data_IF_120210183362
#
_entry.id   IF_120210183362
#
_cell.length_a   1.000
_cell.length_b   1.000
_cell.length_c   1.000
_cell.angle_alpha   90.00
_cell.angle_beta   90.00
_cell.angle_gamma   90.00
#
_symmetry.space_group_name_H-M   'P 1'
#
loop_
_entity.id
_entity.type
_entity.pdbx_description
1 polymer ?
#
# COMPACT_ATOMS: atom_id res chain seq x y z
N UNK A 1 16.37 13.02 -12.93
CA UNK A 1 15.66 12.63 -12.03
C UNK A 1 14.81 11.87 -12.49
N UNK A 2 14.67 11.46 -11.41
CA UNK A 2 13.27 9.76 -11.79
C UNK A 2 12.01 10.67 -11.79
N UNK A 3 11.52 9.98 -12.90
CA UNK A 3 10.21 10.61 -12.85
C UNK A 3 8.69 10.78 -12.39
N UNK A 4 9.09 9.40 -11.35
CA UNK A 4 7.64 9.10 -10.09
C UNK A 4 8.54 10.64 -9.28
N UNK A 5 9.61 11.17 -9.38
CA UNK A 5 9.58 12.92 -8.78
C UNK A 5 9.26 13.96 -9.45
N UNK A 6 9.25 13.66 -10.51
CA UNK A 6 8.50 14.76 -11.23
C UNK A 6 7.00 14.62 -10.89
N UNK A 7 6.29 13.64 -11.26
CA UNK A 7 4.68 13.72 -10.63
C UNK A 7 4.81 14.32 -9.03
N UNK A 8 5.88 14.74 -8.39
CA UNK A 8 5.54 15.67 -7.20
C UNK A 8 6.20 17.53 -7.88
N UNK A 9 5.95 17.56 -9.19
CA UNK A 9 6.53 18.41 -9.49
C UNK A 9 5.14 19.73 -10.17
N UNK A 10 5.16 20.96 -10.31
CA UNK A 10 3.80 22.03 -10.46
C UNK A 10 3.09 21.94 -11.49
N UNK A 11 3.57 20.76 -12.66
CA UNK A 11 2.44 20.57 -13.68
C UNK A 11 2.23 19.49 -14.14
N UNK A 12 2.32 18.25 -14.07
CA UNK A 12 2.20 17.28 -14.21
C UNK A 12 0.55 16.62 -14.98
N UNK A 13 -0.11 17.21 -14.31
CA UNK A 13 -1.71 17.04 -14.13
C UNK A 13 -2.49 18.51 -13.88
N UNK A 14 -4.05 18.20 -13.90
CA UNK A 14 -4.81 19.42 -13.82
C UNK A 14 -5.83 18.97 -12.25
N UNK A 15 -5.93 19.87 -11.29
CA UNK A 15 -6.25 19.16 -9.92
C UNK A 15 -7.59 20.00 -9.90
N UNK A 16 -8.88 19.12 -9.65
CA UNK A 16 -10.49 19.61 -9.46
C UNK A 16 -10.96 19.71 -7.99
N UNK A 17 -12.06 20.39 -7.60
CA UNK A 17 -12.38 20.07 -6.55
C UNK A 17 -11.55 20.63 -4.95
N UNK A 18 -11.88 20.40 -4.26
CA UNK A 18 -11.43 21.42 -2.97
C UNK A 18 -11.73 20.83 -1.82
N UNK A 19 -11.40 20.82 -0.30
CA UNK A 19 -10.86 20.35 0.67
C UNK A 19 -10.02 19.44 1.00
N UNK A 20 -9.59 19.32 2.30
CA UNK A 20 -8.16 18.68 2.63
C UNK A 20 -8.83 18.38 3.91
N UNK A 21 -8.06 16.82 4.47
CA UNK A 21 -8.23 16.14 6.18
C UNK A 21 -7.10 17.10 6.55
N UNK A 22 -8.21 17.14 8.02
CA UNK A 22 -7.55 18.17 9.08
C UNK A 22 -6.62 17.09 9.38
N UNK A 23 -5.57 17.77 9.64
CA UNK A 23 -4.25 16.81 9.61
C UNK A 23 -2.81 17.46 9.98
N UNK A 24 -1.85 17.66 10.83
CA UNK A 24 -0.57 18.24 10.83
C UNK A 24 0.09 18.38 9.52
N UNK A 25 0.19 17.20 8.72
CA UNK A 25 0.71 17.12 7.18
C UNK A 25 -0.24 17.01 6.22
N UNK A 26 0.10 17.18 5.25
CA UNK A 26 -0.42 17.57 4.08
C UNK A 26 -1.32 16.38 3.24
N UNK A 27 -1.73 15.71 4.22
CA UNK A 27 -2.12 14.34 3.86
C UNK A 27 -2.93 13.91 2.58
N UNK A 28 -3.93 15.25 2.02
CA UNK A 28 -4.54 15.45 0.69
C UNK A 28 -3.86 16.08 -0.28
N UNK A 29 -2.56 16.60 -0.18
CA UNK A 29 -1.67 16.68 -1.38
C UNK A 29 -1.27 15.80 -1.45
N UNK A 30 -0.19 14.78 -0.50
CA UNK A 30 0.34 13.45 -0.85
C UNK A 30 -0.77 12.43 -1.83
N UNK A 31 -2.15 12.19 -1.36
CA UNK A 31 -2.83 12.14 -2.00
C UNK A 31 -3.41 12.24 -3.73
N UNK A 32 -3.34 13.59 -3.35
CA UNK A 32 -3.94 13.53 -5.21
C UNK A 32 -2.51 13.80 -6.01
N UNK A 33 -1.33 14.18 -5.50
CA UNK A 33 -0.29 13.69 -6.24
C UNK A 33 0.40 12.01 -6.32
N UNK A 34 -0.14 11.21 -5.40
CA UNK A 34 0.04 10.18 -5.82
C UNK A 34 -0.65 10.13 -6.79
N UNK A 35 -2.39 10.23 -6.64
CA UNK A 35 -3.17 10.28 -7.83
C UNK A 35 -2.39 10.80 -9.63
N UNK A 36 -2.45 11.68 -9.40
CA UNK A 36 -1.41 12.33 -10.19
C UNK A 36 -0.32 11.42 -11.18
N UNK A 37 0.91 10.48 -10.33
CA UNK A 37 1.66 10.19 -10.89
C UNK A 37 1.03 8.92 -11.26
N UNK A 38 0.30 8.24 -10.82
CA UNK A 38 -0.45 6.61 -11.34
C UNK A 38 -1.08 7.66 -13.29
N UNK A 39 -1.88 8.54 -13.02
CA UNK A 39 -1.80 9.15 -14.38
C UNK A 39 -1.00 9.78 -15.33
N UNK A 40 0.02 10.09 -14.89
CA UNK A 40 0.78 10.72 -15.49
C UNK A 40 1.45 9.49 -16.67
N UNK A 41 2.11 8.41 -15.41
CA UNK A 41 2.62 7.09 -15.60
C UNK A 41 1.98 6.20 -16.84
N UNK A 42 0.74 6.53 -16.37
CA UNK A 42 -0.43 5.89 -17.09
C UNK A 42 -0.30 5.89 -19.28
N UNK A 43 -0.67 8.00 -18.42
CA UNK A 43 -0.02 8.07 -19.85
C UNK A 43 1.44 8.35 -20.93
N UNK A 44 2.06 7.58 -20.29
CA UNK A 44 3.14 7.33 -20.60
C UNK A 44 3.55 5.61 -21.38
N UNK A 45 2.66 4.85 -20.85
CA UNK A 45 1.94 3.76 -21.46
C UNK A 45 1.60 4.09 -22.63
N UNK A 46 0.01 4.67 -22.42
CA UNK A 46 -0.13 4.97 -23.75
C UNK A 46 0.36 5.38 -25.28
N UNK A 47 1.61 6.49 -24.81
CA UNK A 47 1.97 6.90 -25.59
C UNK A 47 3.28 5.87 -26.14
N UNK A 48 4.12 5.28 -25.09
CA UNK A 48 5.01 4.38 -25.66
C UNK A 48 4.72 2.95 -26.05
N UNK A 49 3.02 2.72 -26.38
CA UNK A 49 2.88 1.11 -26.82
C UNK A 49 1.81 1.59 -28.01
N UNK A 50 2.42 3.00 -28.35
CA UNK A 50 1.26 3.56 -29.93
C UNK A 50 -0.03 3.49 -29.44
N UNK A 51 -0.59 3.21 -28.32
CA UNK A 51 -2.18 3.36 -27.90
C UNK A 51 -3.09 4.88 -28.46
N UNK A 52 -1.87 5.71 -28.58
CA UNK A 52 -2.66 6.71 -28.55
C UNK A 52 -1.56 8.18 -28.27
N UNK A 53 -1.91 9.52 -28.59
CA UNK A 53 -0.82 10.74 -28.00
C UNK A 53 -1.08 10.75 -25.95
N UNK A 54 0.05 10.89 -25.63
CA UNK A 54 -0.56 11.60 -24.42
C UNK A 54 -1.75 11.96 -23.71
N UNK A 55 -2.80 11.14 -22.88
CA UNK A 55 -3.84 11.88 -22.63
C UNK A 55 -3.46 12.89 -21.94
N UNK A 56 -4.79 14.53 -21.31
CA UNK A 56 -4.63 14.99 -20.25
C UNK A 56 -5.45 13.98 -19.18
N UNK A 57 -4.92 14.35 -17.99
CA UNK A 57 -5.27 14.14 -16.61
C UNK A 57 -5.80 15.18 -15.86
N UNK A 58 -6.90 14.04 -15.13
CA UNK A 58 -7.25 15.55 -14.20
C UNK A 58 -7.72 14.31 -13.04
N UNK A 59 -7.13 15.07 -11.57
CA UNK A 59 -7.22 14.46 -10.72
C UNK A 59 -8.18 15.39 -9.66
N UNK A 60 -8.83 14.30 -9.16
CA UNK A 60 -10.65 15.42 -8.25
C UNK A 60 -9.35 15.04 -6.50
N UNK A 61 -9.28 16.25 -6.19
CA UNK A 61 -8.62 16.39 -4.75
C UNK A 61 -9.27 15.77 -3.78
N UNK A 62 -11.02 16.04 -3.90
CA UNK A 62 -12.02 15.36 -2.75
C UNK A 62 -11.66 14.15 -2.81
N UNK A 63 -11.87 13.46 -3.82
CA UNK A 63 -11.77 11.79 -4.36
C UNK A 63 -11.17 11.39 -3.98
N UNK A 64 -9.60 12.05 -4.36
CA UNK A 64 -8.76 11.41 -4.16
C UNK A 64 -8.11 11.30 -2.27
N UNK A 65 -8.84 12.23 -2.10
CA UNK A 65 -8.25 11.97 -0.26
C UNK A 65 -9.53 10.91 0.19
N UNK A 66 -10.46 10.96 -0.21
CA UNK A 66 -11.70 10.02 0.18
C UNK A 66 -11.32 8.28 -0.17
N UNK A 67 -10.31 8.03 -1.29
CA UNK A 67 -10.25 6.83 -1.76
C UNK A 67 -8.59 6.68 -0.79
N UNK A 68 -8.28 7.36 -0.38
CA UNK A 68 -7.28 7.05 1.13
C UNK A 68 -7.95 6.20 2.48
N UNK A 69 -9.57 6.27 2.23
CA UNK A 69 -10.05 5.79 3.71
C UNK A 69 -10.72 4.67 2.27
N UNK A 70 -11.63 4.12 3.35
CA UNK A 70 -12.67 2.55 2.21
C UNK A 70 -12.89 3.45 0.93
N UNK A 71 -12.98 2.86 0.06
CA UNK A 71 -13.57 2.88 -1.17
C UNK A 71 -15.25 2.23 -1.36
N UNK A 72 -14.83 1.25 -0.60
CA UNK A 72 -16.62 0.36 -0.14
C UNK A 72 -17.50 1.47 0.52
N UNK A 73 -18.46 1.54 0.41
CA UNK A 73 -19.64 1.34 1.15
C UNK A 73 -21.04 0.28 1.13
N UNK A 74 -20.81 -0.63 1.92
CA UNK A 74 -22.14 -1.34 2.28
C UNK A 74 -23.11 -0.95 2.45
N UNK A 75 -24.23 -2.01 1.41
CA UNK A 75 -25.64 -1.63 1.64
C UNK A 75 -26.16 -2.95 2.58
N UNK A 76 -26.92 -2.33 3.16
CA UNK A 76 -27.37 -3.41 4.84
C UNK A 76 -26.89 -4.53 5.08
N UNK A 77 -25.14 -4.24 5.28
CA UNK A 77 -24.22 -5.09 5.84
C UNK A 77 -23.47 -4.12 6.48
N UNK A 78 -22.13 -4.51 7.24
CA UNK A 78 -20.90 -3.49 7.69
C UNK A 78 -19.62 -4.14 7.81
N UNK A 79 -18.50 -3.78 7.57
CA UNK A 79 -17.22 -4.08 7.26
C UNK A 79 -17.09 -4.65 8.77
N UNK A 80 -16.25 -5.62 9.24
CA UNK A 80 -16.12 -6.85 10.40
C UNK A 80 -14.66 -5.34 10.84
N UNK A 81 -14.31 -5.20 11.63
CA UNK A 81 -13.75 -4.33 12.74
C UNK A 81 -12.59 -4.78 12.23
N UNK A 82 -11.56 -4.01 12.04
CA UNK A 82 -9.86 -3.95 11.30
C UNK A 82 -8.60 -4.18 12.73
N UNK A 83 -9.48 -4.30 13.74
CA UNK A 83 -8.60 -4.27 15.11
C UNK A 83 -8.71 -4.98 16.21
N UNK A 84 -7.70 -5.67 16.26
CA UNK A 84 -8.29 -6.64 17.93
C UNK A 84 -7.73 -5.94 19.01
N UNK A 85 -8.84 -6.39 20.15
CA UNK A 85 -8.64 -5.83 21.04
C UNK A 85 -8.26 -5.08 21.96
N UNK A 86 -6.47 -5.50 21.27
CA UNK A 86 -5.62 -5.12 22.79
C UNK A 86 -4.94 -4.36 21.35
N UNK A 87 -5.06 -3.93 20.46
CA UNK A 87 -4.11 -3.38 19.40
C UNK A 87 -4.52 -1.77 19.62
N UNK A 88 -3.44 -0.91 19.91
CA UNK A 88 -3.21 0.71 20.15
C UNK A 88 -2.03 1.17 20.78
N UNK A 89 -2.95 2.00 20.97
CA UNK A 89 -1.47 3.49 22.26
C UNK A 89 -1.70 2.84 23.70
N UNK A 90 -0.79 3.11 23.63
CA UNK A 90 -0.38 2.55 25.23
C UNK A 90 0.49 3.63 25.82
N UNK A 91 0.36 4.13 26.79
CA UNK A 91 0.83 5.10 28.08
C UNK A 91 2.02 3.53 28.51
N UNK A 92 3.49 4.17 28.51
CA UNK A 92 4.28 3.62 29.37
C UNK A 92 5.32 4.82 30.48
N UNK A 93 5.92 4.14 30.63
CA UNK A 93 6.80 4.83 32.14
C UNK A 93 7.76 6.22 31.66
N UNK A 94 7.82 6.10 30.26
CA UNK A 94 8.59 7.29 29.79
C UNK A 94 8.57 7.66 28.14
N UNK A 95 7.18 7.23 27.94
CA UNK A 95 6.27 7.80 26.77
C UNK A 95 4.87 6.70 26.31
N UNK A 96 5.15 7.09 24.84
CA UNK A 96 3.90 6.40 24.15
C UNK A 96 4.22 4.91 23.43
N UNK A 97 3.59 3.85 23.36
CA UNK A 97 4.20 2.49 22.38
C UNK A 97 2.69 2.48 21.91
N UNK A 98 2.64 1.89 20.47
CA UNK A 98 1.86 1.44 19.66
C UNK A 98 2.08 -0.05 19.73
N UNK A 99 0.65 -0.81 20.25
CA UNK A 99 0.82 -2.35 19.60
C UNK A 99 -0.35 -2.99 18.65
N UNK A 100 0.79 -3.33 17.83
CA UNK A 100 0.04 -4.10 16.31
C UNK A 100 -0.33 -5.62 16.51
N UNK A 101 -1.65 -5.71 16.82
CA UNK A 101 -1.86 -7.45 17.57
C UNK A 101 -2.71 -7.92 16.53
N UNK A 102 -3.45 -6.89 15.43
CA UNK A 102 -4.64 -8.03 14.62
C UNK A 102 -4.02 -8.89 13.85
N UNK A 103 -3.32 -9.81 13.72
CA UNK A 103 -2.60 -11.12 13.41
C UNK A 103 -2.61 -11.52 14.52
N UNK A 104 -3.37 -13.02 14.90
CA UNK A 104 -3.18 -13.88 16.04
C UNK A 104 -1.97 -13.69 16.48
N UNK A 105 -1.07 -14.29 16.11
CA UNK A 105 0.37 -14.20 16.02
C UNK A 105 1.30 -13.03 16.52
N UNK A 106 1.09 -12.48 16.15
CA UNK A 106 1.50 -10.99 16.89
C UNK A 106 1.03 -10.43 18.26
N UNK A 107 -0.48 -10.72 18.31
CA UNK A 107 -1.30 -10.68 19.40
C UNK A 107 -0.31 -11.24 20.53
N UNK A 108 -0.15 -12.64 20.18
CA UNK A 108 0.41 -14.03 21.09
C UNK A 108 2.07 -13.86 21.57
N UNK A 109 2.49 -12.97 20.53
CA UNK A 109 3.87 -12.81 20.60
C UNK A 109 3.77 -11.48 21.85
N UNK A 110 3.16 -10.42 21.56
CA UNK A 110 2.90 -9.33 22.76
C UNK A 110 2.63 -9.64 24.29
N UNK A 111 1.59 -10.72 24.15
CA UNK A 111 1.44 -11.59 25.78
C UNK A 111 2.19 -12.20 25.94
N UNK A 112 2.91 -12.77 25.43
CA UNK A 112 4.32 -13.70 25.71
C UNK A 112 5.15 -12.80 26.48
N UNK A 113 5.77 -11.41 26.38
CA UNK A 113 6.59 -10.79 26.40
C UNK A 113 5.70 -9.90 28.24
N UNK A 114 4.81 -9.60 27.75
CA UNK A 114 3.63 -9.42 29.14
C UNK A 114 3.53 -10.07 30.14
N UNK A 115 2.87 -11.53 29.76
CA UNK A 115 2.78 -12.06 31.37
C UNK A 115 1.39 -11.92 31.47
N UNK A 116 -0.10 -10.99 30.78
CA UNK A 116 -0.97 -10.50 30.95
C UNK A 116 -1.87 -10.89 30.58
N UNK A 117 -3.43 -11.19 30.98
CA UNK A 117 -4.79 -11.24 29.91
C UNK A 117 -4.79 -10.66 28.59
N UNK A 118 -5.71 -10.98 27.57
CA UNK A 118 -5.82 -10.83 26.45
C UNK A 118 -6.67 -9.14 26.75
N UNK A 119 -6.64 -8.90 27.77
CA UNK A 119 -7.50 -7.27 27.64
C UNK A 119 -6.78 -5.93 27.90
N UNK A 120 -7.20 -4.94 27.33
CA UNK A 120 -6.96 -3.98 27.21
C UNK A 120 -6.49 -2.93 28.87
N UNK A 121 -7.23 -3.23 29.55
CA UNK A 121 -6.85 -2.70 30.73
C UNK A 121 -5.83 -3.26 31.31
N UNK A 122 -5.44 -4.74 31.68
CA UNK A 122 -4.59 -5.70 31.97
C UNK A 122 -3.07 -5.12 30.66
N UNK A 123 -3.75 -5.41 29.91
CA UNK A 123 -2.57 -4.48 28.98
C UNK A 123 -1.66 -3.19 29.27
N UNK A 124 -2.61 -2.67 30.03
CA UNK A 124 -2.13 -0.89 29.94
C UNK A 124 -1.48 -0.92 31.49
N UNK A 125 -2.40 -1.80 32.58
CA UNK A 125 -1.60 -1.71 33.84
C UNK A 125 -0.02 -2.49 33.28
N UNK A 126 -0.28 -3.44 32.75
CA UNK A 126 1.15 -3.82 32.45
C UNK A 126 2.44 -3.32 31.89
N UNK A 127 2.03 -2.11 31.12
CA UNK A 127 2.67 -1.54 30.20
C UNK A 127 2.53 -0.23 30.92
N UNK A 128 2.65 0.39 32.20
CA UNK A 128 2.93 1.38 32.86
C UNK A 128 4.59 1.68 34.07
N UNK A 129 4.74 0.27 33.43
CA UNK A 129 6.18 0.25 34.30
C UNK A 129 7.32 0.19 33.27
N UNK A 130 7.23 -0.38 31.97
CA UNK A 130 8.22 -1.29 31.27
C UNK A 130 8.30 0.43 29.98
N UNK A 131 9.87 0.90 29.65
CA UNK A 131 10.56 1.69 29.24
C UNK A 131 10.18 1.46 27.31
N UNK A 132 9.82 2.35 26.85
CA UNK A 132 9.29 2.61 25.88
C UNK A 132 10.20 1.66 24.45
N UNK A 133 11.10 1.86 24.47
CA UNK A 133 12.32 1.27 23.68
C UNK A 133 12.97 0.11 23.73
N UNK A 134 12.72 -0.26 25.29
CA UNK A 134 12.76 -1.88 26.08
C UNK A 134 11.80 -2.73 25.11
N UNK A 135 10.80 -2.09 25.80
CA UNK A 135 9.62 -3.07 25.41
C UNK A 135 9.45 -3.05 24.15
N UNK A 136 9.61 -2.35 23.11
CA UNK A 136 9.45 -2.08 21.79
C UNK A 136 10.12 -3.30 21.33
N UNK A 137 11.96 -3.39 21.46
CA UNK A 137 12.82 -4.46 21.25
C UNK A 137 12.42 -5.99 21.82
N UNK A 138 11.59 -5.99 22.97
CA UNK A 138 11.30 -7.27 23.68
C UNK A 138 10.02 -7.72 22.76
N UNK A 139 9.32 -6.77 22.25
CA UNK A 139 8.07 -7.44 21.56
C UNK A 139 8.65 -7.71 20.04
N UNK A 140 9.21 -6.66 19.92
CA UNK A 140 9.72 -7.55 18.10
C UNK A 140 10.56 -8.45 18.37
N UNK A 141 11.25 -8.61 19.40
CA UNK A 141 12.27 -9.86 19.59
C UNK A 141 11.65 -11.50 19.68
N UNK A 142 10.45 -11.41 20.20
CA UNK A 142 9.44 -12.41 20.51
C UNK A 142 8.49 -12.92 18.76
N UNK A 143 8.74 -11.74 18.03
CA UNK A 143 8.12 -11.87 16.57
C UNK A 143 6.92 -10.74 16.59
N UNK A 144 6.69 -10.76 17.30
CA UNK A 144 5.66 -9.57 17.66
C UNK A 144 5.27 -8.55 16.78
N UNK A 145 4.73 -7.38 16.99
CA UNK A 145 4.76 -5.79 15.79
C UNK A 145 4.42 -4.97 16.82
N UNK A 146 5.22 -4.07 17.56
CA UNK A 146 4.77 -3.23 18.13
C UNK A 146 6.21 -1.83 17.59
N UNK A 147 5.85 0.01 18.16
CA UNK A 147 6.45 0.45 17.71
C UNK A 147 6.62 1.71 19.64
N UNK A 148 7.83 1.81 19.58
CA UNK A 148 7.80 3.03 20.72
C UNK A 148 7.99 4.45 19.67
N UNK A 149 6.78 5.57 20.45
CA UNK A 149 6.73 6.58 19.82
C UNK A 149 8.04 7.51 19.70
N UNK A 150 8.88 7.93 18.94
CA UNK A 150 9.59 9.20 18.58
C UNK A 150 9.01 10.78 18.29
N UNK A 151 9.56 11.52 18.49
CA UNK A 151 9.35 12.84 18.12
C UNK A 151 10.41 12.54 16.31
N UNK A 152 10.34 13.20 15.47
CA UNK A 152 10.80 13.57 14.58
C UNK A 152 12.06 14.22 14.71
N UNK A 153 12.87 14.88 15.95
CA UNK A 153 14.07 15.06 15.68
C UNK A 153 14.87 13.75 16.26
N UNK A 154 14.10 13.27 17.34
CA UNK A 154 14.67 11.69 17.58
C UNK A 154 14.68 10.82 16.68
N UNK A 155 13.68 10.42 15.85
CA UNK A 155 13.19 9.52 14.18
C UNK A 155 14.74 9.90 13.64
N UNK A 156 14.55 10.94 13.20
CA UNK A 156 16.27 11.71 12.25
C UNK A 156 17.41 11.24 12.51
N UNK A 157 17.67 11.60 14.05
CA UNK A 157 18.92 11.12 14.71
C UNK A 157 18.83 9.08 15.12
N UNK A 158 18.01 8.85 15.02
CA UNK A 158 18.10 7.20 15.25
C UNK A 158 18.47 6.91 13.85
N UNK A 159 19.31 5.45 13.72
CA UNK A 159 20.36 5.16 12.74
C UNK A 159 19.44 4.04 11.86
N UNK A 160 18.21 4.23 11.93
CA UNK A 160 16.79 3.53 11.21
C UNK A 160 16.90 4.78 10.34
N UNK A 161 16.06 6.18 11.11
CA UNK A 161 15.44 7.04 10.31
C UNK A 161 16.55 7.98 9.75
N UNK A 162 17.98 8.03 9.97
CA UNK A 162 19.10 8.50 9.16
C UNK A 162 19.26 7.95 7.94
N UNK A 163 19.16 6.02 7.60
CA UNK A 163 18.82 5.28 6.47
C UNK A 163 18.13 5.33 5.91
N UNK A 164 16.84 5.72 6.18
CA UNK A 164 15.78 5.73 5.70
C UNK A 164 15.47 7.42 4.60
N UNK A 165 16.00 8.48 5.81
CA UNK A 165 15.79 9.87 4.94
C UNK A 165 17.36 9.79 3.91
N UNK A 166 18.32 8.50 3.09
CA UNK A 166 19.26 8.84 2.54
C UNK A 166 18.43 7.94 1.54
N UNK A 167 17.67 7.34 1.76
CA UNK A 167 16.66 6.19 0.41
C UNK A 167 16.78 7.42 -0.67
N UNK A 168 16.67 6.92 -2.28
CA UNK A 168 15.37 7.00 -2.70
C UNK A 168 14.53 7.26 -2.28
N UNK A 169 12.69 8.05 -3.38
CA UNK A 169 12.07 7.63 -3.35
C UNK A 169 11.55 5.83 -3.71
N UNK A 170 12.51 5.65 -4.59
CA UNK A 170 12.08 4.67 -5.61
C UNK A 170 13.61 3.64 -5.87
N UNK A 171 13.94 2.55 -4.90
CA UNK A 171 14.88 1.99 -5.39
C UNK A 171 14.61 1.24 -7.11
N UNK A 172 15.02 1.53 -8.58
CA UNK A 172 15.33 1.53 -9.36
C UNK A 172 16.31 0.44 -9.68
N UNK A 173 16.03 -0.73 -10.25
CA UNK A 173 17.03 -1.80 -10.63
C UNK A 173 16.78 -1.66 -12.01
N UNK A 174 17.78 -1.88 -13.36
CA UNK A 174 17.00 -2.33 -14.48
C UNK A 174 18.45 -3.17 -15.39
N UNK A 175 17.37 -4.19 -16.22
CA UNK A 175 18.36 -4.64 -16.49
C UNK A 175 17.45 -5.13 -18.45
N UNK A 176 18.15 -5.30 -19.27
CA UNK A 176 18.10 -6.17 -20.61
C UNK A 176 17.33 -6.81 -20.60
N UNK A 177 15.76 -6.59 -21.51
CA UNK A 177 14.50 -7.35 -21.58
C UNK A 177 13.31 -6.66 -22.41
N UNK A 178 12.75 -7.37 -22.81
CA UNK A 178 11.39 -6.39 -23.48
C UNK A 178 10.08 -6.50 -23.21
N UNK A 179 9.09 -5.48 -23.59
CA UNK A 179 8.01 -5.78 -23.10
C UNK A 179 7.46 -6.91 -23.62
N UNK A 180 6.42 -7.51 -23.24
CA UNK A 180 5.77 -8.72 -23.82
C UNK A 180 4.66 -7.62 -24.29
N UNK A 181 4.16 -8.03 -25.60
CA UNK A 181 2.60 -7.29 -26.14
C UNK A 181 1.45 -8.29 -25.66
N UNK A 182 0.78 -7.53 -24.68
CA UNK A 182 -0.16 -7.86 -23.75
C UNK A 182 -1.64 -7.37 -24.55
N UNK A 183 -1.72 -6.69 -25.57
CA UNK A 183 -2.85 -6.36 -26.54
C UNK A 183 -3.37 -5.19 -25.54
N UNK A 184 -3.23 -4.14 -25.02
CA UNK A 184 -4.18 -3.10 -24.33
C UNK A 184 -4.55 -2.29 -25.62
N UNK A 185 -5.71 -1.29 -24.92
CA UNK A 185 -5.73 -0.43 -25.99
C UNK A 185 -6.54 0.77 -25.61
N UNK A 186 -6.55 1.80 -26.13
CA UNK A 186 -6.89 2.89 -25.73
C UNK A 186 -7.58 3.50 -24.49
N UNK A 187 -8.87 2.35 -24.29
CA UNK A 187 -10.11 2.21 -23.80
C UNK A 187 -9.63 1.71 -22.32
N UNK A 188 -8.85 0.68 -22.14
CA UNK A 188 -7.88 -0.67 -21.42
C UNK A 188 -6.43 -0.34 -21.76
N UNK A 189 -5.72 0.61 -21.20
CA UNK A 189 -4.49 0.30 -21.53
C UNK A 189 -3.72 -0.49 -21.20
N UNK A 190 -4.20 -1.53 -20.11
CA UNK A 190 -3.62 -2.78 -19.99
C UNK A 190 -4.35 -3.72 -19.24
N UNK A 191 -5.44 -4.12 -20.36
CA UNK A 191 -6.00 -5.57 -20.71
C UNK A 191 -4.65 -5.98 -21.60
N UNK A 192 -4.76 -7.45 -20.99
CA UNK A 192 -3.70 -8.47 -21.32
C UNK A 192 -2.90 -8.22 -20.20
N UNK A 193 -2.61 -7.51 -19.64
CA UNK A 193 -1.36 -7.77 -18.67
C UNK A 193 -1.84 -8.46 -17.36
N UNK A 194 -0.85 -9.24 -17.31
CA UNK A 194 -1.01 -10.49 -16.17
C UNK A 194 -0.24 -10.12 -14.87
N UNK A 195 -0.70 -9.46 -13.78
CA UNK A 195 0.00 -8.85 -12.57
C UNK A 195 -0.34 -10.44 -11.65
N UNK A 196 1.01 -10.67 -11.36
CA UNK A 196 0.57 -11.85 -9.87
C UNK A 196 1.07 -10.98 -8.60
N UNK A 197 -0.12 -10.64 -7.72
CA UNK A 197 0.03 -10.10 -6.24
C UNK A 197 0.41 -11.03 -5.58
N UNK A 198 1.10 -10.78 -4.81
CA UNK A 198 1.48 -11.67 -3.71
C UNK A 198 1.73 -10.52 -2.44
N UNK A 199 0.55 -9.74 -2.89
CA UNK A 199 0.54 -8.36 -1.24
C UNK A 199 -0.69 -8.34 -0.29
N UNK A 200 -1.14 -7.63 0.51
CA UNK A 200 -1.83 -7.75 1.63
C UNK A 200 -2.01 -6.96 2.53
N UNK A 201 -3.09 -6.81 3.25
CA UNK A 201 -3.58 -5.69 4.07
C UNK A 201 -3.92 -4.18 2.85
N UNK A 202 -3.11 -3.69 2.57
CA UNK A 202 -3.48 -1.81 2.27
C UNK A 202 -2.74 -1.54 1.12
N UNK A 203 -1.46 -1.08 1.55
CA UNK A 203 -0.46 -0.74 0.36
C UNK A 203 -0.38 -1.55 -0.82
N UNK A 204 0.30 -2.74 -1.18
CA UNK A 204 0.40 -3.67 -2.59
C UNK A 204 -0.90 -3.65 -2.79
N UNK A 205 -2.26 -4.33 -2.12
CA UNK A 205 -3.51 -4.32 -3.04
C UNK A 205 -3.78 -2.70 -3.49
N UNK A 206 -3.60 -1.49 -2.95
CA UNK A 206 -3.88 -0.46 -3.23
C UNK A 206 -4.02 0.03 -4.82
N UNK A 207 -2.08 -0.47 -4.64
CA UNK A 207 -1.55 -1.01 -6.43
C UNK A 207 -2.10 -1.72 -7.38
N UNK A 208 -2.47 -2.59 -6.95
CA UNK A 208 -2.43 -3.34 -8.03
C UNK A 208 -4.00 -3.83 -8.33
N UNK A 209 -5.03 -3.19 -7.30
CA UNK A 209 -6.68 -2.74 -7.92
C UNK A 209 -6.74 -1.73 -8.73
N UNK A 210 -5.77 -0.57 -8.42
CA UNK A 210 -5.09 0.53 -9.48
C UNK A 210 -5.10 -0.22 -10.89
N UNK A 211 -4.16 -1.26 -11.05
CA UNK A 211 -4.45 -1.75 -12.33
C UNK A 211 -4.79 -2.37 -12.83
N UNK A 212 -5.89 -3.19 -11.92
CA UNK A 212 -7.12 -3.61 -12.85
C UNK A 212 -7.93 -2.45 -12.83
N UNK A 213 -7.89 -1.48 -12.49
CA UNK A 213 -9.11 -0.02 -12.44
C UNK A 213 -8.37 -0.04 -14.05
N UNK A 214 -7.88 -0.48 -15.16
CA UNK A 214 -6.89 0.05 -16.04
C UNK A 214 -7.16 -1.24 -17.11
N UNK A 215 -7.35 -2.37 -16.80
CA UNK A 215 -7.27 -3.55 -17.72
C UNK A 215 -6.62 -4.48 -16.87
N UNK A 216 -5.54 -4.55 -16.19
CA UNK A 216 -4.76 -5.59 -15.88
C UNK A 216 -5.44 -7.24 -15.33
N UNK A 217 -5.16 -7.76 -15.55
CA UNK A 217 -5.58 -8.87 -15.06
C UNK A 217 -4.65 -9.63 -13.84
N UNK A 218 -5.39 -9.46 -12.88
CA UNK A 218 -4.98 -9.27 -11.26
C UNK A 218 -5.07 -10.70 -10.47
N UNK A 219 -4.01 -11.54 -10.65
CA UNK A 219 -4.47 -12.74 -9.80
C UNK A 219 -3.21 -12.68 -8.11
N UNK A 220 -4.48 -12.87 -7.44
CA UNK A 220 -4.25 -12.49 -5.55
C UNK A 220 -4.08 -14.18 -5.06
N UNK A 221 -2.07 -14.31 -5.14
CA UNK A 221 -2.33 -15.77 -4.39
C UNK A 221 -2.05 -15.16 -2.71
N UNK A 222 -3.04 -15.81 -1.69
CA UNK A 222 -2.19 -15.98 -0.82
C UNK A 222 -2.59 -17.47 0.35
N UNK A 223 -1.62 -17.72 1.28
CA UNK A 223 -1.41 -18.78 1.75
C UNK A 223 -3.03 -19.27 2.40
N UNK A 224 -3.73 -20.31 2.37
CA UNK A 224 -5.05 -20.93 3.05
C UNK A 224 -4.75 -20.59 4.35
N UNK A 225 -3.83 -20.25 5.28
CA UNK A 225 -4.36 -19.75 6.66
C UNK A 225 -4.24 -18.40 6.92
N UNK A 226 -4.27 -17.26 5.76
CA UNK A 226 -4.47 -16.17 5.88
C UNK A 226 -5.62 -15.97 5.43
N UNK A 227 -6.04 -14.51 6.39
CA UNK A 227 -7.42 -13.94 6.50
C UNK A 227 -7.37 -11.99 6.93
N UNK A 228 -8.02 -11.57 6.44
CA UNK A 228 -7.64 -9.92 6.46
C UNK A 228 -9.54 -9.55 6.48
N UNK A 229 -10.20 -9.65 7.14
CA UNK A 229 -11.99 -9.51 7.39
C UNK A 229 -12.14 -8.29 7.05
N UNK A 230 -11.46 -7.34 7.94
CA UNK A 230 -11.90 -6.05 7.61
C UNK A 230 -11.40 -5.60 6.75
N UNK A 231 -10.57 -6.21 5.89
CA UNK A 231 -9.81 -5.32 4.54
C UNK A 231 -10.30 -5.54 3.16
N UNK A 232 -10.30 -6.84 2.97
CA UNK A 232 -10.46 -7.62 1.90
C UNK A 232 -11.83 -7.46 1.00
N UNK A 233 -13.44 -6.85 1.86
CA UNK A 233 -14.51 -6.10 0.89
C UNK A 233 -13.77 -4.90 -0.07
N UNK A 234 -12.72 -4.49 0.64
CA UNK A 234 -12.20 -3.10 -0.17
C UNK A 234 -10.88 -3.28 -1.07
N UNK A 235 -10.46 -4.19 -0.72
CA UNK A 235 -9.28 -3.73 -1.58
C UNK A 235 -8.80 -5.04 -2.85
N UNK A 236 -9.78 -6.25 -2.86
CA UNK A 236 -10.04 -7.56 -3.87
C UNK A 236 -10.80 -6.52 -5.09
N UNK A 237 -11.28 -5.56 -4.94
CA UNK A 237 -11.92 -5.44 -6.10
C UNK A 237 -10.94 -5.21 -7.68
N UNK A 238 -12.18 -6.00 -8.75
CA UNK A 238 -11.16 -6.41 -9.97
C UNK A 238 -10.13 -7.14 -9.99
N UNK A 239 -10.24 -8.07 -8.84
CA UNK A 239 -8.89 -9.57 -8.73
C UNK A 239 -9.82 -10.57 -8.56
N UNK A 240 -8.86 -11.84 -9.51
CA UNK A 240 -9.36 -13.35 -8.99
C UNK A 240 -8.26 -13.40 -7.47
N UNK A 241 -8.80 -13.87 -6.28
CA UNK A 241 -8.11 -14.70 -5.25
C UNK A 241 -8.01 -16.15 -5.15
N UNK A 242 -7.14 -16.65 -5.10
CA UNK A 242 -6.46 -17.92 -4.69
C UNK A 242 -5.86 -17.92 -3.69
N UNK A 243 -6.26 -19.58 -3.18
CA UNK A 243 -4.72 -19.85 -2.39
C UNK A 243 -3.97 -20.39 -2.82
N UNK A 244 -2.36 -20.45 -2.13
CA UNK A 244 -1.56 -21.77 -2.13
C UNK A 244 -0.53 -21.22 -1.19
N UNK A 245 -0.18 -22.81 -0.32
CA UNK A 245 1.14 -22.93 0.42
C UNK A 245 2.16 -22.79 -0.12
N UNK A 246 3.08 -21.60 -0.35
CA UNK A 246 4.34 -22.12 -1.04
C UNK A 246 5.37 -22.89 -0.47
N UNK A 247 5.17 -23.60 0.91
CA UNK A 247 5.94 -24.51 1.68
C UNK A 247 5.52 -25.74 0.96
N UNK A 248 4.57 -26.02 0.56
CA UNK A 248 3.76 -27.39 -0.42
C UNK A 248 4.47 -27.33 -1.59
N UNK A 249 5.72 -28.56 -1.60
CA UNK A 249 6.18 -28.52 -3.37
C UNK A 249 5.12 -28.67 -4.88
N UNK A 250 4.02 -28.98 -4.40
CA UNK A 250 3.15 -29.16 -5.69
C UNK A 250 2.42 -27.76 -5.54
N UNK A 251 2.38 -27.07 -4.74
CA UNK A 251 1.59 -25.32 -4.53
C UNK A 251 2.77 -24.37 -5.44
N UNK A 252 4.01 -24.88 -4.78
CA UNK A 252 5.39 -23.57 -5.17
C UNK A 252 5.47 -24.09 -7.04
N UNK A 253 4.99 -25.38 -7.35
CA UNK A 253 5.13 -25.64 -8.52
C UNK A 253 4.61 -25.28 -9.55
N UNK A 254 2.92 -25.29 -9.17
CA UNK A 254 1.53 -24.08 -9.09
C UNK A 254 2.21 -23.02 -9.71
N UNK A 255 2.63 -22.25 -8.26
CA UNK A 255 2.84 -20.89 -8.38
C UNK A 255 3.89 -20.43 -9.52
N UNK A 256 5.30 -21.46 -9.54
CA UNK A 256 6.03 -20.88 -10.43
C UNK A 256 5.57 -20.99 -12.44
N UNK A 257 4.66 -21.86 -12.39
CA UNK A 257 3.80 -21.87 -13.48
C UNK A 257 2.93 -20.68 -13.44
N UNK A 258 2.18 -20.27 -12.93
CA UNK A 258 1.85 -18.80 -13.00
C UNK A 258 2.85 -17.86 -13.00
N UNK A 259 3.71 -17.31 -12.38
CA UNK A 259 4.97 -16.66 -12.61
C UNK A 259 6.25 -16.26 -14.04
N UNK A 260 5.72 -17.65 -14.71
CA UNK A 260 6.43 -17.80 -15.86
C UNK A 260 5.11 -17.38 -16.76
N UNK A 261 4.30 -17.08 -16.80
CA UNK A 261 2.85 -16.79 -17.38
C UNK A 261 2.60 -14.94 -16.98
N UNK A 262 3.41 -14.58 -16.00
CA UNK A 262 3.28 -13.25 -14.98
C UNK A 262 3.72 -12.23 -16.03
N UNK A 263 3.63 -10.78 -15.95
CA UNK A 263 4.13 -9.90 -16.78
C UNK A 263 4.88 -9.03 -15.56
N UNK A 264 4.23 -8.51 -14.49
CA UNK A 264 4.60 -8.12 -13.05
C UNK A 264 4.19 -9.07 -11.87
N UNK A 265 4.83 -9.31 -11.17
CA UNK A 265 5.01 -9.38 -9.91
C UNK A 265 5.05 -8.31 -8.71
N UNK A 266 3.86 -8.42 -7.51
CA UNK A 266 3.87 -7.56 -7.07
C UNK A 266 4.04 -8.29 -5.69
N UNK A 267 4.50 -7.38 -4.58
CA UNK A 267 5.08 -8.29 -3.27
C UNK A 267 5.25 -7.64 -2.27
N UNK A 268 4.81 -7.70 -1.21
CA UNK A 268 4.79 -6.59 0.25
C UNK A 268 5.30 -7.47 1.31
N UNK A 269 6.40 -8.55 1.22
CA UNK A 269 7.48 -8.88 1.95
C UNK A 269 8.18 -8.63 2.97
N UNK A 270 8.91 -8.62 3.64
CA UNK A 270 10.23 -8.63 4.63
C UNK A 270 11.05 -8.74 3.54
N UNK A 271 12.15 -7.85 3.28
CA UNK A 271 13.16 -8.46 2.47
C UNK A 271 13.91 -9.77 2.77
N UNK A 272 13.70 -10.50 1.71
CA UNK A 272 14.37 -11.79 1.86
C UNK A 272 13.36 -12.88 1.66
N UNK A 273 12.67 -12.56 2.14
CA UNK A 273 11.15 -13.84 2.64
C UNK A 273 10.68 -14.40 1.64
N UNK A 274 10.03 -13.66 0.47
CA UNK A 274 10.27 -14.50 -1.02
C UNK A 274 11.37 -15.27 -1.24
N UNK A 275 12.86 -14.87 -1.37
CA UNK A 275 13.84 -15.30 -1.69
C UNK A 275 13.99 -17.11 -1.16
N UNK A 276 13.35 -17.31 0.25
CA UNK A 276 13.75 -18.32 0.46
C UNK A 276 13.04 -19.46 0.01
N UNK A 277 11.35 -18.68 -0.72
CA UNK A 277 10.47 -19.50 -1.86
C UNK A 277 10.82 -19.60 -2.98
N UNK A 278 11.25 -18.78 -3.83
CA UNK A 278 11.61 -18.74 -5.07
C UNK A 278 12.66 -17.66 -5.22
N UNK A 279 14.16 -17.92 -4.94
CA UNK A 279 15.14 -17.39 -5.62
C UNK A 279 14.79 -16.08 -6.39
N UNK A 280 15.54 -15.15 -6.43
CA UNK A 280 15.32 -13.95 -7.44
C UNK A 280 16.18 -14.87 -8.69
N UNK A 281 16.81 -15.38 -8.62
CA UNK A 281 17.92 -16.27 -10.06
C UNK A 281 16.33 -17.15 -10.83
N UNK A 282 15.80 -17.61 -9.65
CA UNK A 282 14.75 -18.50 -10.70
C UNK A 282 13.48 -17.65 -10.96
N UNK A 283 13.13 -16.67 -10.48
CA UNK A 283 12.26 -15.89 -11.16
C UNK A 283 12.76 -15.26 -12.28
N UNK A 284 13.77 -15.10 -12.23
CA UNK A 284 14.17 -14.00 -13.54
C UNK A 284 14.18 -15.39 -14.80
N UNK A 285 14.49 -16.82 -14.33
CA UNK A 285 14.79 -17.19 -15.08
C UNK A 285 13.15 -18.32 -15.77
N UNK A 286 12.52 -18.05 -15.36
CA UNK A 286 10.83 -18.36 -15.25
C UNK A 286 10.54 -17.55 -15.88
N UNK A 287 10.88 -15.95 -15.69
CA UNK A 287 10.26 -14.81 -16.69
C UNK A 287 11.54 -13.96 -16.79
N UNK A 288 12.04 -13.71 -17.61
CA UNK A 288 12.93 -13.13 -17.89
C UNK A 288 12.75 -11.26 -18.48
N UNK A 289 11.55 -11.36 -18.53
CA UNK A 289 11.06 -9.80 -18.40
C UNK A 289 9.79 -9.56 -17.61
N UNK A 290 9.76 -10.36 -16.78
CA UNK A 290 9.02 -9.44 -15.38
C UNK A 290 9.46 -8.07 -14.78
N UNK A 291 8.25 -7.38 -14.50
CA UNK A 291 8.97 -6.52 -13.75
C UNK A 291 8.29 -6.31 -12.48
N UNK A 292 9.37 -6.43 -11.50
CA UNK A 292 8.66 -6.80 -10.53
C UNK A 292 9.10 -5.49 -9.17
N UNK A 293 7.90 -5.49 -8.62
CA UNK A 293 7.82 -3.86 -7.80
C UNK A 293 7.26 -4.48 -6.14
N UNK A 294 8.10 -4.12 -5.37
CA UNK A 294 7.73 -4.71 -4.15
C UNK A 294 8.13 -3.60 -2.77
N UNK A 295 7.86 -3.73 -1.66
CA UNK A 295 7.59 -2.97 -0.58
C UNK A 295 7.96 -3.63 1.10
N UNK A 296 8.39 -2.40 1.44
CA UNK A 296 8.70 -2.82 2.97
C UNK A 296 8.19 -2.12 4.05
N UNK A 297 8.08 -1.90 5.50
CA UNK A 297 8.01 -0.96 6.03
C UNK A 297 8.97 0.42 6.25
N UNK A 298 10.42 -0.63 6.63
CA UNK A 298 11.21 0.39 7.66
C UNK A 298 12.71 0.92 6.49
N UNK A 299 12.05 0.53 5.18
CA UNK A 299 13.22 1.00 4.14
C UNK A 299 14.10 -0.30 3.99
N UNK A 300 14.98 -0.10 3.03
CA UNK A 300 15.93 -1.40 2.60
C UNK A 300 17.44 -1.29 2.98
N UNK A 301 17.86 -0.36 3.79
CA UNK A 301 18.81 0.03 4.55
C UNK A 301 18.80 0.21 6.01
N UNK A 302 19.54 0.02 6.56
CA UNK A 302 19.70 0.51 8.08
C UNK A 302 19.30 -0.72 9.30
N UNK A 303 19.11 -0.74 10.11
CA UNK A 303 19.14 -2.03 11.33
C UNK A 303 18.06 -3.03 11.10
N UNK A 304 17.17 -2.01 10.84
CA UNK A 304 15.03 -2.17 10.64
C UNK A 304 14.79 -2.68 9.25
N UNK A 305 15.71 -3.08 8.49
CA UNK A 305 15.48 -3.33 6.80
C UNK A 305 14.75 -4.44 7.08
N UNK A 306 14.69 -5.31 7.60
CA UNK A 306 14.01 -6.50 8.24
C UNK A 306 13.00 -6.46 8.88
N UNK A 307 12.32 -5.52 9.18
CA UNK A 307 11.93 -5.54 10.62
C UNK A 307 10.28 -5.31 10.25
N UNK A 308 9.08 -6.46 10.72
CA UNK A 308 7.42 -6.22 10.39
C UNK A 308 7.24 -4.90 10.76
N UNK A 309 6.80 -4.08 9.72
CA UNK A 309 5.73 -3.22 10.20
C UNK A 309 4.68 -2.74 9.42
N UNK A 310 3.62 -1.88 10.14
CA UNK A 310 2.60 -1.31 9.25
C UNK A 310 2.45 0.19 9.64
N UNK A 311 1.95 0.98 8.55
CA UNK A 311 1.73 2.08 8.44
C UNK A 311 1.43 2.66 9.75
N UNK A 312 0.16 1.84 10.86
CA UNK A 312 0.45 2.23 11.67
C UNK A 312 1.42 2.48 13.02
N UNK A 313 2.65 1.63 12.50
CA UNK A 313 3.99 1.52 13.58
C UNK A 313 4.92 2.17 12.92
N UNK A 314 5.10 2.82 11.38
CA UNK A 314 5.44 3.83 10.98
C UNK A 314 5.74 4.93 11.46
N UNK A 315 4.54 5.30 11.53
CA UNK A 315 3.48 6.98 12.10
C UNK A 315 3.99 7.08 13.24
N UNK A 316 4.11 6.01 14.52
CA UNK A 316 4.40 5.89 15.78
C UNK A 316 6.28 6.19 15.71
N UNK A 317 6.81 5.38 15.00
CA UNK A 317 8.02 5.67 14.68
C UNK A 317 8.73 6.70 14.20
N UNK A 318 8.10 7.11 13.43
CA UNK A 318 8.81 8.38 12.23
C UNK A 318 8.58 9.72 12.89
N UNK A 319 7.68 9.91 14.10
CA UNK A 319 7.48 11.00 14.70
C UNK A 319 6.47 12.14 14.11
N UNK A 320 5.38 11.02 13.26
CA UNK A 320 3.76 11.87 12.66
C UNK A 320 2.80 11.60 13.64
N UNK A 321 2.88 10.43 14.42
CA UNK A 321 1.72 10.97 15.66
C UNK A 321 2.16 11.85 16.97
N UNK A 322 3.86 12.12 17.20
CA UNK A 322 3.93 12.57 18.00
C UNK A 322 3.56 14.43 17.26
N UNK A 323 4.23 14.75 16.19
CA UNK A 323 3.95 15.89 15.49
C UNK A 323 2.39 16.29 15.23
N UNK A 324 1.33 14.98 15.31
CA UNK A 324 0.04 15.21 15.44
C UNK A 324 0.00 16.03 17.03
N UNK A 325 -0.06 15.19 17.87
CA UNK A 325 -0.40 15.53 18.78
C UNK A 325 0.15 17.01 19.77
N UNK A 326 1.07 17.57 18.91
CA UNK A 326 1.21 19.47 19.34
C UNK A 326 0.53 19.95 18.45
N UNK A 327 0.06 20.05 17.27
CA UNK A 327 -0.94 20.00 16.06
C UNK A 327 -1.78 20.09 16.68
N UNK A 328 -2.45 19.23 17.14
CA UNK A 328 -3.79 18.66 17.49
C UNK A 328 -4.43 19.30 19.70
N UNK A 329 -3.46 19.65 19.97
CA UNK A 329 -3.40 19.76 21.56
C UNK A 329 -3.88 18.53 21.82
N UNK A 330 -3.02 17.19 21.80
CA UNK A 330 -3.93 16.21 21.90
C UNK A 330 -2.97 15.48 23.11
N UNK A 331 -3.62 14.94 24.16
CA UNK A 331 -2.57 14.14 25.49
C UNK A 331 -2.36 13.02 25.23
N UNK A 332 -2.48 12.20 23.85
CA UNK A 332 -2.02 10.84 23.20
C UNK A 332 -1.74 10.89 21.75
N UNK A 333 -1.10 10.34 21.80
CA UNK A 333 -0.58 10.05 20.22
C UNK A 333 -1.64 9.95 18.69
N UNK A 334 -1.43 10.95 18.03
CA UNK A 334 -2.48 11.52 16.91
C UNK A 334 -1.84 11.41 15.94
N UNK A 335 -2.35 10.19 15.34
CA UNK A 335 -1.98 9.90 13.36
C UNK A 335 -2.62 10.37 13.10
N UNK A 336 -2.09 10.13 11.43
CA UNK A 336 -2.96 10.51 10.44
C UNK A 336 -4.44 10.21 10.20
N UNK A 337 -5.40 11.13 9.71
CA UNK A 337 -6.85 10.80 10.01
C UNK A 337 -6.99 9.55 8.87
N UNK A 338 -6.07 9.05 8.46
CA UNK A 338 -6.14 7.60 7.54
C UNK A 338 -4.69 7.24 7.30
N UNK A 339 -5.17 5.75 6.92
CA UNK A 339 -3.44 5.34 6.52
C UNK A 339 -2.95 5.63 5.07
N UNK A 340 -2.45 6.99 5.15
CA UNK A 340 -2.19 7.20 4.18
C UNK A 340 -0.17 6.78 3.77
N UNK A 341 0.36 6.47 4.68
CA UNK A 341 1.56 5.91 4.06
C UNK A 341 1.58 4.40 3.29
N UNK A 342 0.34 3.64 3.72
CA UNK A 342 -0.03 2.39 2.75
C UNK A 342 -0.65 3.40 1.48
N UNK A 343 -1.76 3.88 1.34
CA UNK A 343 -2.28 4.23 -0.11
C UNK A 343 -1.30 4.59 -0.68
N UNK A 344 -0.54 5.70 0.00
CA UNK A 344 0.52 6.40 -0.88
C UNK A 344 1.66 5.47 -1.38
N UNK A 345 2.08 5.08 -0.88
CA UNK A 345 3.16 3.62 -1.08
C UNK A 345 2.05 3.14 -2.28
N UNK A 346 1.06 2.31 -2.32
CA UNK A 346 0.68 1.40 -2.88
C UNK A 346 0.22 2.40 -4.62
N UNK A 347 -0.61 3.63 -4.19
CA UNK A 347 -0.39 3.84 -5.37
C UNK A 347 1.07 4.63 -6.47
N UNK A 348 1.95 4.69 -5.90
CA UNK A 348 3.50 5.05 -5.92
C UNK A 348 3.93 3.76 -6.32
N UNK A 349 3.64 2.25 -6.02
CA UNK A 349 4.19 1.10 -6.19
C UNK A 349 2.93 1.08 -7.82
N UNK A 350 1.62 1.55 -8.12
CA UNK A 350 1.04 1.59 -9.42
C UNK A 350 1.30 2.11 -10.56
N UNK A 351 2.26 3.03 -9.95
CA UNK A 351 3.10 4.08 -10.55
C UNK A 351 4.38 3.30 -11.34
N UNK A 352 5.07 2.91 -10.51
CA UNK A 352 6.05 2.54 -10.56
C UNK A 352 6.10 1.49 -11.59
N UNK A 353 5.10 0.52 -11.68
CA UNK A 353 4.56 -0.50 -12.44
C UNK A 353 4.52 0.01 -13.58
N UNK A 354 3.54 1.47 -14.07
CA UNK A 354 3.19 1.72 -15.79
C UNK A 354 4.43 2.43 -15.72
N UNK A 355 5.48 3.04 -15.05
CA UNK A 355 6.98 3.50 -15.74
C UNK A 355 7.70 2.83 -15.87
N UNK A 356 7.69 1.32 -15.42
CA UNK A 356 8.70 0.26 -15.79
C UNK A 356 8.39 0.03 -17.15
N UNK A 357 6.62 -0.52 -17.17
CA UNK A 357 5.85 -0.97 -18.57
C UNK A 357 6.55 0.38 -20.00
N UNK A 358 6.23 1.65 -19.54
CA UNK A 358 6.46 2.52 -20.46
C UNK A 358 8.23 2.71 -21.07
N UNK A 359 8.76 3.00 -19.78
CA UNK A 359 10.14 2.27 -20.21
C UNK A 359 10.58 1.39 -20.97
N UNK A 360 10.09 -0.27 -20.94
CA UNK A 360 10.51 -1.23 -21.53
C UNK A 360 9.94 -1.01 -23.14
N UNK A 361 8.13 -0.26 -22.73
CA UNK A 361 7.99 -0.05 -24.53
C UNK A 361 8.70 0.98 -25.30
N UNK A 362 9.54 1.75 -24.33
CA UNK A 362 10.57 2.23 -25.22
C UNK A 362 11.68 1.68 -25.63
N UNK A 363 12.09 0.59 -25.29
CA UNK A 363 13.68 -0.09 -25.57
C UNK A 363 14.45 0.02 -24.42
N UNK A 364 13.77 0.99 -23.42
CA UNK A 364 14.89 0.75 -22.26
C UNK A 364 15.18 0.13 -21.25
N UNK A 365 14.95 -1.41 -21.98
CA UNK A 365 15.08 -2.63 -20.80
C UNK A 365 14.04 -2.62 -19.76
N UNK A 366 13.84 -4.04 -18.89
CA UNK A 366 12.87 -4.13 -17.85
C UNK A 366 13.35 -3.58 -16.51
N UNK A 367 12.55 -2.91 -15.97
CA UNK A 367 13.02 -2.45 -14.36
C UNK A 367 12.14 -2.53 -13.33
N UNK A 368 12.80 -3.35 -12.65
CA UNK A 368 12.37 -3.72 -10.88
C UNK A 368 12.06 -2.16 -9.80
N UNK A 369 11.40 -2.23 -9.18
CA UNK A 369 11.04 -0.86 -7.99
C UNK A 369 10.96 -1.56 -6.65
N UNK A 370 12.06 -1.11 -5.85
CA UNK A 370 11.15 -1.46 -4.47
C UNK A 370 11.42 0.23 -3.85
N UNK A 371 9.94 0.04 -3.08
CA UNK A 371 9.72 1.66 -1.68
C UNK A 371 9.65 1.02 -0.68
N UNK A 372 9.18 2.23 0.16
CA UNK A 372 9.18 1.73 1.50
C UNK A 372 8.12 2.62 2.31
N UNK A 373 7.61 2.18 3.06
CA UNK A 373 5.99 3.12 3.88
C UNK A 373 7.06 4.38 4.60
N UNK A 374 8.07 4.41 5.27
CA UNK A 374 9.06 5.00 5.76
C UNK A 374 9.73 6.02 5.19
N UNK A 375 9.71 6.06 4.11
CA UNK A 375 10.68 6.43 2.77
C UNK A 375 9.05 7.87 2.27
N UNK A 376 8.16 6.89 2.03
CA UNK A 376 6.61 7.83 1.99
C UNK A 376 6.41 8.46 2.62
N UNK A 377 6.63 7.86 4.19
CA UNK A 377 6.92 8.98 5.33
C UNK A 377 7.34 10.29 5.47
N UNK A 378 8.50 10.13 5.31
CA UNK A 378 9.57 10.98 4.93
C UNK A 378 9.51 12.43 3.85
N UNK A 379 8.62 11.64 2.77
CA UNK A 379 8.38 12.39 1.99
C UNK A 379 7.24 13.24 2.34
N UNK A 380 6.21 12.64 2.58
CA UNK A 380 4.91 13.24 3.43
C UNK A 380 5.27 14.52 4.09
N UNK A 381 6.16 14.29 5.25
CA UNK A 381 7.00 14.97 5.94
C UNK A 381 7.98 16.28 5.59
N UNK A 382 7.94 16.01 4.02
CA UNK A 382 8.64 17.52 3.64
C UNK A 382 7.73 18.08 2.62
N UNK A 383 6.93 17.56 2.56
CA UNK A 383 5.52 18.45 2.01
C UNK A 383 4.90 19.46 2.64
N UNK A 384 4.77 20.66 1.86
CA UNK A 384 4.06 21.92 2.85
C UNK A 384 2.40 21.97 2.70
N UNK A 385 2.08 22.26 3.37
CA UNK A 385 0.83 22.46 3.58
C UNK A 385 0.19 23.46 2.70
N UNK A 386 -0.67 23.11 1.83
CA UNK A 386 -0.87 23.86 1.01
C UNK A 386 -2.27 24.59 1.28
N UNK A 387 -2.97 25.16 0.10
CA UNK A 387 -4.10 26.25 0.47
C UNK A 387 -5.30 24.77 1.29
N UNK A 388 -5.74 25.84 2.76
CA UNK A 388 -7.01 25.26 3.41
C UNK A 388 -8.08 25.49 2.37
N UNK A 389 -8.92 24.27 2.65
CA UNK A 389 -10.54 23.99 2.01
C UNK A 389 -11.47 23.69 2.84
N UNK A 390 -12.55 23.36 2.86
CA UNK A 390 -13.26 22.76 3.92
C UNK A 390 -13.13 21.53 4.20
N UNK A 391 -13.18 21.49 5.70
CA UNK A 391 -12.85 19.84 5.93
C UNK A 391 -13.30 18.77 5.12
N UNK A 392 -12.42 17.96 4.92
CA UNK A 392 -12.98 16.48 4.92
C UNK A 392 -13.40 15.53 6.15
N UNK A 393 -14.38 15.54 6.24
CA UNK A 393 -15.08 14.22 7.56
C UNK A 393 -15.61 13.49 6.99
N UNK A 394 -15.40 12.62 5.97
CA UNK A 394 -16.16 11.48 5.17
C UNK A 394 -16.68 11.70 3.73
N UNK A 395 -16.84 10.68 3.28
CA UNK A 395 -18.29 11.15 2.13
C UNK A 395 -19.54 10.94 2.13
N UNK A 396 -19.95 11.69 1.01
CA UNK A 396 -21.17 11.72 0.87
C UNK A 396 -21.80 10.97 0.35
N UNK A 397 -22.91 10.91 -0.60
CA UNK A 397 -24.31 10.39 -1.41
C UNK A 397 -23.83 10.87 -3.06
N UNK A 398 -23.13 12.12 -2.71
CA UNK A 398 -22.79 12.11 -3.99
C UNK A 398 -21.10 12.07 -4.80
N UNK A 399 -20.37 11.63 -3.41
CA UNK A 399 -19.00 11.24 -3.61
C UNK A 399 -19.55 9.59 -4.33
N UNK A 400 -20.21 9.05 -3.99
CA UNK A 400 -20.86 7.46 -4.87
C UNK A 400 -21.06 7.15 -6.33
N UNK A 401 -20.51 6.16 -6.49
CA UNK A 401 -20.56 5.50 -8.19
C UNK A 401 -22.32 5.60 -7.70
N UNK A 402 -23.21 5.87 -8.81
CA UNK A 402 -24.39 4.87 -9.08
C UNK A 402 -24.61 3.80 -9.67
N UNK A 403 -23.49 3.07 -9.80
CA UNK A 403 -23.57 1.55 -9.99
C UNK A 403 -23.23 0.80 -8.48
N UNK A 404 -24.18 -0.51 -8.57
CA UNK A 404 -24.27 -1.17 -7.43
C UNK A 404 -22.82 -2.14 -7.68
N UNK A 405 -22.41 -2.61 -6.67
CA UNK A 405 -21.19 -3.70 -6.57
C UNK A 405 -21.93 -4.64 -6.02
N UNK A 406 -22.06 -6.07 -6.54
CA UNK A 406 -22.50 -7.14 -6.15
C UNK A 406 -21.56 -7.89 -5.44
N UNK A 407 -21.27 -7.65 -4.03
CA UNK A 407 -20.31 -8.50 -3.75
C UNK A 407 -20.80 -9.95 -2.98
N UNK A 408 -19.92 -10.92 -2.18
CA UNK A 408 -20.16 -12.01 -1.69
C UNK A 408 -20.75 -11.57 -0.33
N UNK A 409 -20.80 -10.48 0.66
CA UNK A 409 -20.96 -9.85 1.56
C UNK A 409 -22.16 -9.29 1.45
N UNK A 410 -22.41 -8.79 0.67
CA UNK A 410 -23.98 -8.13 0.02
C UNK A 410 -23.82 -7.52 -1.02
N UNK A 411 -24.64 -6.43 -1.45
CA UNK A 411 -25.02 -5.31 -2.11
C UNK A 411 -23.70 -4.03 -1.34
N UNK A 412 -23.27 -3.84 -2.00
CA UNK A 412 -22.51 -2.18 -1.90
C UNK A 412 -22.08 -1.15 -3.00
N UNK A 413 -21.91 0.11 -3.10
CA UNK A 413 -21.14 1.24 -3.44
C UNK A 413 -19.98 1.55 -3.58
N UNK A 414 -19.19 2.17 -4.57
CA UNK A 414 -18.06 2.84 -4.63
C UNK A 414 -17.62 4.48 -4.82
N UNK A 415 -16.81 4.66 -4.30
CA UNK A 415 -16.34 5.79 -4.13
C UNK A 415 -16.16 6.26 -5.91
N UNK A 416 -16.72 7.42 -6.29
CA UNK A 416 -16.54 7.48 -7.92
C UNK A 416 -14.89 8.03 -8.02
N UNK A 417 -14.78 7.36 -9.29
CA UNK A 417 -13.02 7.40 -9.32
C UNK A 417 -12.02 8.70 -8.85
N UNK A 418 -11.60 8.93 -8.18
CA UNK A 418 -10.51 10.21 -7.99
C UNK A 418 -9.71 10.93 -9.50
N UNK A 419 -9.37 9.48 -10.11
CA UNK A 419 -8.09 10.11 -11.52
C UNK A 419 -9.30 9.77 -12.89
N UNK A 420 -8.83 10.52 -13.17
CA UNK A 420 -9.56 10.55 -14.92
C UNK A 420 -8.69 10.87 -15.90
N UNK A 421 -8.55 9.78 -16.89
CA UNK A 421 -7.59 9.98 -18.01
C UNK A 421 -8.35 9.80 -19.31
N UNK A 422 -8.09 10.81 -20.07
CA UNK A 422 -8.91 10.99 -21.40
C UNK A 422 -8.45 9.67 -21.85
N UNK A 423 -9.93 9.29 -22.81
CA UNK A 423 -9.64 8.35 -23.10
C UNK A 423 -9.30 7.23 -22.95
N UNK A 424 -9.21 6.64 -21.43
CA UNK A 424 -8.72 5.49 -20.65
C UNK A 424 -10.06 5.75 -18.97
N UNK A 425 -10.49 5.21 -19.11
CA UNK A 425 -11.84 5.50 -17.77
C UNK A 425 -11.39 4.21 -16.77
N UNK A 426 -11.12 4.78 -15.79
CA UNK A 426 -10.69 3.56 -14.71
C UNK A 426 -11.94 2.70 -13.79
N UNK A 427 -12.04 1.84 -14.39
CA UNK A 427 -13.30 0.89 -14.06
C UNK A 427 -12.59 -0.59 -14.41
N UNK A 428 -13.85 -1.17 -13.30
CA UNK A 428 -13.41 -2.84 -12.94
C UNK A 428 -14.17 -3.60 -13.31
N UNK A 429 -14.09 -5.16 -14.13
CA UNK A 429 -14.89 -6.15 -14.88
C UNK A 429 -15.04 -6.90 -13.45
N UNK A 430 -14.76 -6.53 -12.27
CA UNK A 430 -15.29 -7.58 -11.44
C UNK A 430 -15.48 -6.90 -10.27
N UNK A 431 -16.45 -7.31 -8.80
CA UNK A 431 -16.78 -6.99 -7.85
C UNK A 431 -15.77 -7.37 -6.87
N UNK A 432 -15.15 -7.11 -5.86
CA UNK A 432 -14.61 -7.92 -4.91
C UNK A 432 -14.70 -9.41 -4.45
N UNK A 433 -14.40 -9.88 -4.18
CA UNK A 433 -14.10 -11.24 -3.82
C UNK A 433 -13.40 -11.93 -2.79
N UNK A 434 -13.81 -13.12 -1.99
CA UNK A 434 -13.29 -13.55 -1.17
C UNK A 434 -11.78 -14.52 -1.16
N UNK A 435 -10.85 -13.85 -0.21
CA UNK A 435 -9.77 -15.04 -0.41
C UNK A 435 -9.79 -16.36 -0.61
N UNK A 436 -9.28 -16.67 -1.74
CA UNK A 436 -9.16 -18.54 -2.14
C UNK A 436 -10.41 -18.72 -2.85
N UNK A 437 -11.25 -17.68 -3.14
CA UNK A 437 -12.70 -17.98 -3.87
C UNK A 437 -12.61 -18.65 -5.86
N UNK A 438 -11.48 -18.40 -6.48
CA UNK A 438 -11.01 -18.46 -7.53
C UNK A 438 -9.76 -19.88 -7.47
N UNK A 439 -9.65 -20.29 -8.67
CA UNK A 439 -8.48 -21.41 -8.63
C UNK A 439 -7.27 -20.70 -9.31
N UNK A 440 -6.13 -21.20 -8.78
CA UNK A 440 -4.88 -19.82 -8.78
C UNK A 440 -4.69 -20.35 -10.02
N UNK A 441 -5.12 -19.89 -11.47
CA UNK A 441 -5.24 -19.82 -13.05
C UNK A 441 -5.22 -18.59 -13.40
N UNK A 442 -4.93 -18.30 -14.27
CA UNK A 442 -4.69 -17.06 -15.47
C UNK A 442 -6.12 -17.13 -16.28
N UNK A 443 -6.84 -16.64 -16.54
CA UNK A 443 -8.09 -16.51 -17.37
C UNK A 443 -8.22 -16.85 -18.67
#
# INVERSE_FOLDING_TARGET
>A
MDQLSAAFGPQAFDVQGVGAWPSRFAVTELATRCFGAVGAALGEVIEATGLGPRPAVTVDRRLASLWYSWSIHPQGWQMPGAWDPIAGDYAAADGWIRLHTNAPHHRDAALSVLGCAAERAAVAETLSGWEIDALEAAVVGAGGAAAAMRDRAAWLAHPQGAAVAAEPLVHWTRRTGALRDFGGTRVRPLAGLRVLDLTRVLAGPMATRTLAGYGAEVLRIDPPSWSEPGVVPDVTLGKTCAHLDLKQAADRARFEALLAGADVLVHGYRPGALDAMVSPARRLELAPNLIEVSLCAYGWTGPWAGRRGFDSLVQISCGIAAAGMGWAQAEKPHPLPVQALDHATGYLMAAAVLSALARAARGEGVSSARLSLARTAELLCGLETGEEGPAITGSTPDDLSDWEERTPWGPARRLKPALSVEGAPMHWDSAACELGSSPAAWR
#
